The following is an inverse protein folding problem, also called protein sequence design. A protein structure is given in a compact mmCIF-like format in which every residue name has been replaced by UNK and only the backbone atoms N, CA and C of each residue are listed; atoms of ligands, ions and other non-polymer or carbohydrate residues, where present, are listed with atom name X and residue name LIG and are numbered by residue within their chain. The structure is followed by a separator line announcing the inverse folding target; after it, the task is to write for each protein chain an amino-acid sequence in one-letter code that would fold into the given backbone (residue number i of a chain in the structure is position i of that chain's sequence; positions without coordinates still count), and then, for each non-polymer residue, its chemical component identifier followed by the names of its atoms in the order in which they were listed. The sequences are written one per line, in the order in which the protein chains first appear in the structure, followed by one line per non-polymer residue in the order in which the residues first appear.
data_IF_072232861987
#
_entry.id   IF_072232861987
#
_cell.length_a   1.000
_cell.length_b   1.000
_cell.length_c   1.000
_cell.angle_alpha   90.00
_cell.angle_beta   90.00
_cell.angle_gamma   90.00
#
_symmetry.space_group_name_H-M   'P 1'
#
loop_
_entity.id
_entity.type
_entity.pdbx_description
1 polymer ?
#
# COMPACT_ATOMS: atom_id res chain seq x y z
N UNK A 1 -9.56 -9.53 25.05
CA UNK A 1 -8.66 -8.80 25.12
C UNK A 1 -8.97 -7.20 25.13
N UNK A 2 -8.07 -6.05 25.96
CA UNK A 2 -8.39 -5.06 25.10
C UNK A 2 -7.69 -4.51 24.09
N UNK A 3 -8.27 -3.16 23.63
CA UNK A 3 -7.44 -2.48 22.62
C UNK A 3 -5.94 -2.18 22.46
N UNK A 4 -6.00 -2.32 24.13
CA UNK A 4 -3.97 -1.81 24.19
C UNK A 4 -3.27 -3.18 24.35
N UNK A 5 -3.75 -4.14 24.43
CA UNK A 5 -3.43 -5.60 24.49
C UNK A 5 -3.05 -6.25 22.73
N UNK A 6 -3.88 -5.94 22.25
CA UNK A 6 -4.44 -6.14 20.58
C UNK A 6 -3.86 -5.50 20.24
N UNK A 7 -3.23 -4.30 20.28
CA UNK A 7 -2.17 -2.74 19.52
C UNK A 7 -0.86 -3.80 20.00
N UNK A 8 -0.50 -4.10 21.22
CA UNK A 8 1.00 -4.65 21.66
C UNK A 8 1.02 -5.80 20.41
N UNK A 9 0.26 -7.21 20.62
CA UNK A 9 0.50 -8.09 20.04
C UNK A 9 0.38 -7.57 18.07
N UNK A 10 -0.18 -7.04 17.71
CA UNK A 10 -0.65 -7.19 16.16
C UNK A 10 0.69 -6.01 15.77
N UNK A 11 1.36 -5.53 16.72
CA UNK A 11 2.14 -4.09 16.68
C UNK A 11 1.49 -2.80 15.48
N UNK A 12 0.07 -2.68 15.72
CA UNK A 12 -0.97 -1.92 15.56
C UNK A 12 -1.78 -0.62 16.15
N UNK A 13 -1.06 0.73 16.22
CA UNK A 13 -1.43 1.72 16.77
C UNK A 13 -2.84 1.58 17.06
N UNK A 14 -3.20 2.50 18.10
CA UNK A 14 -4.98 2.40 19.06
C UNK A 14 -5.96 2.61 17.79
N UNK A 15 -5.52 3.92 17.40
CA UNK A 15 -5.83 4.71 16.98
C UNK A 15 -5.91 4.08 15.23
N UNK A 16 -5.55 3.38 14.98
CA UNK A 16 -5.58 2.76 13.66
C UNK A 16 -6.36 1.26 13.68
N UNK A 17 -6.18 0.75 14.74
CA UNK A 17 -7.55 0.06 15.26
C UNK A 17 -8.87 0.37 15.24
N UNK A 18 -9.24 1.60 15.97
CA UNK A 18 -10.52 2.49 15.77
C UNK A 18 -10.53 2.67 14.22
N UNK A 19 -9.92 2.98 13.68
CA UNK A 19 -10.14 3.92 12.26
C UNK A 19 -10.47 2.63 11.72
N UNK A 20 -9.71 1.46 11.35
CA UNK A 20 -10.42 -0.05 10.88
C UNK A 20 -11.66 -0.57 11.67
N UNK A 21 -12.22 -0.12 12.52
CA UNK A 21 -13.68 -0.28 13.11
C UNK A 21 -14.37 0.66 12.40
N UNK A 22 -14.27 1.65 12.28
CA UNK A 22 -15.12 2.73 11.71
C UNK A 22 -14.88 3.24 10.29
N UNK A 23 -14.37 2.29 9.93
CA UNK A 23 -14.09 1.95 8.09
C UNK A 23 -14.87 0.50 8.02
N UNK A 24 -15.46 -0.06 9.09
CA UNK A 24 -15.66 -1.99 8.82
C UNK A 24 -14.77 -2.65 8.17
N UNK A 25 -13.88 -2.35 8.53
CA UNK A 25 -12.68 -3.39 8.06
C UNK A 25 -12.46 -4.35 9.21
N UNK A 26 -12.76 -3.63 10.42
CA UNK A 26 -12.38 -4.44 11.76
C UNK A 26 -14.13 -4.27 12.36
N UNK A 27 -14.65 -6.01 12.62
CA UNK A 27 -16.04 -5.83 12.97
C UNK A 27 -15.77 -5.43 14.41
N UNK A 28 -17.12 -4.69 14.84
CA UNK A 28 -17.43 -4.29 16.43
C UNK A 28 -17.12 -5.28 17.25
N UNK A 29 -16.30 -5.04 18.68
CA UNK A 29 -16.12 -6.28 19.28
C UNK A 29 -17.01 -6.26 20.42
N UNK A 30 -17.42 -7.41 20.96
CA UNK A 30 -18.74 -7.80 21.94
C UNK A 30 -17.89 -6.54 22.76
N UNK A 31 -18.60 -6.44 23.56
CA UNK A 31 -18.82 -5.97 25.16
C UNK A 31 -18.52 -6.46 26.37
N UNK A 32 -17.81 -6.37 27.55
CA UNK A 32 -17.55 -7.15 28.50
C UNK A 32 -19.07 -6.63 29.52
N UNK A 33 -19.15 -7.11 30.36
CA UNK A 33 -20.41 -6.66 31.80
C UNK A 33 -19.67 -5.67 31.94
N UNK A 34 -19.02 -5.13 32.31
CA UNK A 34 -18.68 -3.92 32.74
C UNK A 34 -18.30 -2.64 31.38
N UNK A 35 -19.35 -3.08 30.56
CA UNK A 35 -19.15 -2.43 29.23
C UNK A 35 -18.24 -1.43 28.63
N UNK A 36 -17.70 -2.62 28.20
CA UNK A 36 -16.17 -2.29 28.04
C UNK A 36 -15.56 -3.50 26.97
N UNK A 37 -15.12 -3.11 25.69
CA UNK A 37 -14.36 -3.65 23.76
C UNK A 37 -13.36 -5.02 24.86
N UNK A 38 -14.21 -5.69 24.05
CA UNK A 38 -13.28 -7.03 24.21
C UNK A 38 -13.04 -7.66 22.86
N UNK A 39 -11.76 -7.64 22.63
CA UNK A 39 -11.45 -8.25 21.61
C UNK A 39 -10.87 -9.62 21.32
N UNK A 40 -11.02 -10.38 20.24
CA UNK A 40 -10.66 -11.90 20.81
C UNK A 40 -9.65 -12.41 19.73
N UNK A 41 -9.19 -13.83 19.40
CA UNK A 41 -8.38 -14.15 18.71
C UNK A 41 -8.62 -13.86 16.63
N UNK A 42 -9.80 -13.35 16.77
CA UNK A 42 -10.51 -13.35 14.97
C UNK A 42 -10.27 -12.29 14.78
N UNK A 43 -10.06 -10.88 15.47
CA UNK A 43 -9.53 -9.77 15.60
C UNK A 43 -8.12 -9.51 15.04
N UNK A 44 -7.65 -10.14 16.50
CA UNK A 44 -6.06 -10.31 15.99
C UNK A 44 -5.19 -10.90 14.38
N UNK A 45 -6.47 -11.87 13.84
CA UNK A 45 -6.04 -12.63 12.76
C UNK A 45 -6.67 -11.50 11.70
N UNK A 46 -7.92 -10.99 11.89
CA UNK A 46 -8.07 -10.45 10.71
C UNK A 46 -7.18 -9.00 10.69
N UNK A 47 -6.79 -8.14 12.34
CA UNK A 47 -5.71 -7.34 12.23
C UNK A 47 -4.51 -7.50 11.50
N UNK A 48 -4.06 -8.52 11.35
CA UNK A 48 -2.79 -9.43 11.01
C UNK A 48 -3.27 -9.44 9.27
N UNK A 49 -4.12 -9.80 8.69
CA UNK A 49 -4.09 -9.95 7.49
C UNK A 49 -4.59 -8.46 6.99
N UNK A 50 -5.31 -7.64 7.31
CA UNK A 50 -5.34 -6.49 6.90
C UNK A 50 -3.39 -5.56 6.54
N UNK A 51 -2.55 -5.66 7.82
CA UNK A 51 -1.21 -5.34 8.19
C UNK A 51 -0.60 -5.93 7.03
N UNK A 52 -0.80 -6.82 6.61
CA UNK A 52 0.15 -8.16 5.82
C UNK A 52 -0.34 -7.24 4.38
N UNK A 53 -1.33 -7.08 4.06
CA UNK A 53 -2.12 -6.81 2.77
C UNK A 53 -1.69 -5.78 2.62
N UNK A 54 -1.79 -4.16 3.46
CA UNK A 54 -1.14 -3.27 3.75
C UNK A 54 -0.01 -3.05 3.03
N UNK A 55 1.17 -4.04 3.23
CA UNK A 55 2.67 -4.05 3.55
C UNK A 55 2.96 -4.54 2.28
N UNK A 56 1.90 -5.46 1.35
CA UNK A 56 2.19 -5.70 0.09
C UNK A 56 1.54 -4.49 -1.14
N UNK A 57 0.99 -3.39 -0.55
CA UNK A 57 0.69 -2.49 -1.62
C UNK A 57 -0.83 -2.39 -2.07
N UNK A 58 -1.36 -3.51 -1.16
CA UNK A 58 -2.85 -3.50 -1.57
C UNK A 58 -3.71 -1.85 -1.16
N UNK A 59 -4.73 -1.61 -2.12
CA UNK A 59 -5.35 -0.25 -1.23
C UNK A 59 -6.27 -0.99 -0.46
N UNK A 60 -6.69 -0.30 1.15
CA UNK A 60 -7.94 -0.50 1.79
C UNK A 60 -8.99 -1.35 1.15
N UNK A 61 -9.33 -0.48 -0.68
CA UNK A 61 -10.72 -1.59 -0.92
C UNK A 61 -10.64 -2.76 -1.43
N UNK A 62 -9.59 -3.18 -2.27
CA UNK A 62 -9.08 -4.43 -2.11
C UNK A 62 -8.74 -5.36 -0.64
N UNK A 63 -8.10 -4.79 0.07
CA UNK A 63 -7.94 -5.67 2.02
C UNK A 63 -9.78 -5.75 2.01
N UNK A 64 -10.39 -4.88 1.49
CA UNK A 64 -11.82 -5.14 2.27
C UNK A 64 -12.64 -6.34 0.98
N UNK A 65 -12.50 -6.25 -0.27
CA UNK A 65 -12.66 -7.53 -0.76
C UNK A 65 -11.98 -8.73 -0.64
N UNK A 66 -10.75 -8.88 -0.14
CA UNK A 66 -10.03 -10.03 -0.14
C UNK A 66 -10.36 -10.39 1.72
N UNK A 67 -10.99 -9.46 2.09
CA UNK A 67 -11.13 -9.92 3.42
C UNK A 67 -13.07 -10.91 3.62
N UNK A 68 -13.63 -9.98 2.37
CA UNK A 68 -15.07 -10.63 2.35
C UNK A 68 -14.94 -11.92 1.50
N UNK A 69 -14.35 -12.40 0.55
CA UNK A 69 -13.86 -13.47 0.25
C UNK A 69 -13.29 -14.63 1.02
N UNK A 70 -12.39 -13.68 1.97
CA UNK A 70 -11.24 -14.72 3.02
C UNK A 70 -12.89 -15.04 4.53
N UNK A 71 -13.91 -14.28 4.55
CA UNK A 71 -14.68 -14.76 5.38
C UNK A 71 -15.70 -15.91 4.39
N UNK A 72 -15.95 -16.03 3.34
CA UNK A 72 -16.87 -17.12 2.61
C UNK A 72 -15.75 -18.27 2.26
N UNK A 73 -15.60 -19.36 3.44
CA UNK A 73 -14.38 -20.46 2.79
C UNK A 73 -15.21 -21.22 2.27
N UNK A 74 -16.33 -21.28 1.38
CA UNK A 74 -16.84 -21.83 0.46
C UNK A 74 -16.40 -21.67 -1.35
N UNK A 75 -16.56 -20.03 -1.26
CA UNK A 75 -16.12 -19.59 -2.60
C UNK A 75 -14.67 -20.44 -3.63
N UNK A 76 -14.44 -20.34 -4.58
CA UNK A 76 -13.32 -21.03 -5.36
C UNK A 76 -12.25 -19.75 -5.20
N UNK A 77 -10.85 -20.15 -4.99
CA UNK A 77 -9.81 -19.28 -4.75
C UNK A 77 -9.64 -18.24 -6.11
N UNK A 78 -10.55 -18.59 -7.23
CA UNK A 78 -10.36 -17.83 -8.57
C UNK A 78 -9.93 -16.37 -8.47
N UNK A 79 -11.06 -15.73 -7.29
CA UNK A 79 -11.77 -14.18 -6.99
C UNK A 79 -10.38 -13.80 -6.40
N UNK A 80 -9.48 -14.71 -5.53
CA UNK A 80 -8.32 -13.92 -4.61
C UNK A 80 -7.64 -13.90 -5.85
N UNK A 81 -7.23 -14.92 -6.47
CA UNK A 81 -6.42 -15.23 -7.75
C UNK A 81 -6.72 -13.44 -8.33
N UNK A 82 -7.51 -13.34 -8.88
CA UNK A 82 -7.83 -12.25 -9.87
C UNK A 82 -7.58 -11.12 -9.15
N UNK A 83 -7.85 -10.98 -7.59
CA UNK A 83 -7.43 -9.87 -7.18
C UNK A 83 -6.28 -9.50 -7.35
N UNK A 84 -5.23 -10.87 -6.54
CA UNK A 84 -4.03 -10.54 -6.86
C UNK A 84 -2.77 -10.53 -7.64
N UNK A 85 -3.49 -10.90 -8.84
CA UNK A 85 -3.12 -10.71 -10.33
C UNK A 85 -2.97 -9.54 -10.79
N UNK A 86 -4.29 -8.42 -10.66
CA UNK A 86 -4.22 -7.54 -10.89
C UNK A 86 -3.34 -6.28 -9.93
N UNK A 87 -3.28 -6.47 -8.81
CA UNK A 87 -2.38 -5.74 -8.30
C UNK A 87 -0.90 -6.07 -8.54
N UNK A 88 -0.79 -7.58 -8.90
CA UNK A 88 0.60 -7.93 -9.23
C UNK A 88 1.17 -6.85 -11.08
N UNK A 89 0.20 -7.39 -11.70
CA UNK A 89 -0.03 -6.02 -13.01
C UNK A 89 0.34 -4.74 -12.73
N UNK A 90 0.33 -4.33 -11.79
CA UNK A 90 -0.38 -2.69 -11.62
C UNK A 90 1.45 -2.61 -10.64
N UNK A 91 2.04 -2.98 -10.12
CA UNK A 91 3.28 -3.92 -9.44
C UNK A 91 4.00 -3.41 -10.87
N UNK A 92 4.09 -4.36 -11.31
CA UNK A 92 4.87 -4.81 -12.32
C UNK A 92 5.01 -3.72 -13.51
N UNK A 93 3.81 -2.55 -13.61
CA UNK A 93 3.83 -1.15 -14.40
C UNK A 93 4.51 -0.37 -13.93
N UNK A 94 4.40 -0.18 -12.35
CA UNK A 94 4.87 0.55 -11.80
C UNK A 94 6.84 0.55 -11.70
N UNK A 95 7.12 -0.48 -11.89
CA UNK A 95 8.16 -1.04 -11.77
C UNK A 95 8.75 -0.33 -12.97
N UNK A 96 8.16 -0.55 -14.12
CA UNK A 96 8.75 -0.36 -15.34
C UNK A 96 8.74 0.97 -15.89
N UNK A 97 7.78 2.13 -15.34
CA UNK A 97 7.79 3.49 -14.95
C UNK A 97 8.30 3.56 -14.20
N UNK A 98 9.06 3.38 -12.97
CA UNK A 98 10.06 3.57 -12.16
C UNK A 98 11.71 3.33 -13.15
N UNK A 99 11.99 2.11 -13.55
CA UNK A 99 13.12 1.71 -14.25
C UNK A 99 13.54 3.15 -15.48
N UNK A 100 12.05 3.05 -16.40
CA UNK A 100 12.89 3.99 -17.02
C UNK A 100 13.09 5.75 -16.91
N UNK A 101 12.39 6.13 -15.83
CA UNK A 101 12.65 7.28 -15.07
C UNK A 101 14.06 7.47 -14.20
N UNK A 102 14.77 6.19 -13.75
CA UNK A 102 15.86 5.91 -13.26
C UNK A 102 17.06 6.08 -14.66
N UNK A 103 16.96 5.06 -15.71
CA UNK A 103 17.32 5.50 -16.66
C UNK A 103 17.62 7.02 -17.45
N UNK A 104 16.77 7.83 -17.24
CA UNK A 104 16.63 8.70 -18.12
C UNK A 104 17.47 9.66 -16.86
N UNK A 105 16.87 10.12 -15.59
CA UNK A 105 17.80 10.41 -14.58
C UNK A 105 19.20 10.22 -14.58
N UNK A 106 20.08 8.68 -14.91
CA UNK A 106 21.49 8.61 -14.94
C UNK A 106 21.71 8.90 -15.91
N UNK A 107 20.98 8.89 -17.11
CA UNK A 107 21.84 9.80 -18.55
C UNK A 107 21.84 11.12 -18.25
N UNK A 108 21.21 11.82 -17.50
CA UNK A 108 21.09 13.57 -17.09
C UNK A 108 22.36 13.25 -16.55
N UNK A 109 22.60 12.97 -15.14
CA UNK A 109 23.58 12.51 -14.42
C UNK A 109 25.18 12.57 -15.04
N UNK A 110 25.25 11.43 -16.63
CA UNK A 110 26.41 11.22 -17.26
C UNK A 110 27.00 12.46 -18.03
N UNK A 111 25.78 13.76 -17.93
CA UNK A 111 26.12 14.31 -19.16
C UNK A 111 26.90 15.90 -18.06
N UNK A 112 26.82 15.61 -16.87
CA UNK A 112 27.58 16.39 -16.20
C UNK A 112 29.10 16.58 -15.56
N UNK A 113 29.98 17.04 -16.62
CA UNK A 113 31.35 17.30 -15.55
C UNK A 113 31.83 18.18 -14.31
N UNK A 114 32.92 18.16 -14.68
CA UNK A 114 33.44 19.06 -13.30
C UNK A 114 33.14 20.39 -13.32
N UNK A 115 32.29 20.94 -14.12
CA UNK A 115 32.15 22.62 -14.67
C UNK A 115 31.04 23.18 -13.60
N UNK A 116 30.69 24.07 -13.27
CA UNK A 116 29.80 24.64 -12.90
C UNK A 116 28.32 24.58 -12.92
N UNK A 117 27.52 25.08 -12.24
CA UNK A 117 26.04 24.80 -12.13
C UNK A 117 25.70 25.92 -13.46
N UNK A 118 26.43 26.93 -13.96
CA UNK A 118 25.71 28.14 -15.36
C UNK A 118 26.34 26.33 -16.65
N UNK A 119 26.98 25.82 -16.68
CA UNK A 119 27.35 25.12 -17.39
C UNK A 119 26.91 23.27 -17.66
N UNK A 120 25.77 23.25 -16.41
CA UNK A 120 24.70 22.31 -16.31
C UNK A 120 24.50 22.04 -17.20
N UNK A 121 24.37 20.69 -18.18
CA UNK A 121 23.12 20.32 -18.96
C UNK A 121 22.29 19.95 -18.19
N UNK A 122 21.93 19.37 -17.37
CA UNK A 122 20.78 19.05 -16.64
C UNK A 122 20.20 20.03 -16.28
N UNK A 123 20.62 21.21 -16.50
CA UNK A 123 19.51 22.30 -15.18
C UNK A 123 19.14 22.86 -16.88
N UNK A 124 19.94 23.25 -17.56
CA UNK A 124 19.59 23.81 -19.13
C UNK A 124 18.70 22.73 -19.78
N UNK A 125 18.90 21.64 -19.63
CA UNK A 125 17.20 20.33 -19.76
C UNK A 125 16.31 21.11 -19.29
N UNK A 126 16.04 20.79 -17.49
CA UNK A 126 14.98 20.89 -16.73
C UNK A 126 14.36 22.28 -16.92
N UNK A 127 15.17 23.88 -17.47
CA UNK A 127 14.84 25.38 -17.45
C UNK A 127 14.28 25.43 -19.34
N UNK A 128 14.46 24.30 -19.68
CA UNK A 128 13.97 24.01 -21.31
C UNK A 128 12.17 23.85 -21.31
N UNK A 129 11.23 24.52 -21.44
CA UNK A 129 10.05 24.08 -21.81
C UNK A 129 9.61 22.69 -22.95
N UNK A 130 9.53 21.80 -22.16
CA UNK A 130 9.27 20.33 -22.59
C UNK A 130 8.13 21.02 -23.79
N UNK A 131 8.40 20.94 -25.15
CA UNK A 131 7.11 21.11 -26.08
C UNK A 131 6.74 19.76 -26.28
N UNK A 132 5.82 19.42 -26.62
CA UNK A 132 4.88 18.33 -26.31
C UNK A 132 5.20 18.02 -27.86
N UNK A 133 5.98 16.94 -27.98
CA UNK A 133 6.18 16.44 -29.27
C UNK A 133 7.82 15.01 -29.30
N UNK A 134 8.47 15.50 -28.34
CA UNK A 134 9.22 14.60 -28.09
C UNK A 134 9.46 12.99 -27.43
N UNK A 135 8.21 12.27 -27.94
CA UNK A 135 8.34 10.74 -27.27
C UNK A 135 8.11 10.00 -29.09
N UNK A 136 9.23 9.41 -29.49
CA UNK A 136 9.59 9.07 -30.21
C UNK A 136 9.64 7.31 -29.78
#
# INVERSE_FOLDING_TARGET
MRIGELAKQTGTKVETIRYYESSGLLPEPARTQANYRDYDLSHMERLTFIRRSRALGFTLESVRELLRLADDSEDPCDAVDEVASAHLVAVDQKIADLTALREELSLMLQCCGDGTVGECKIVSALASPRLPGDAG
#
